data_IF_158663839347
#
_entry.id   IF_158663839347
#
_cell.length_a   1.000
_cell.length_b   1.000
_cell.length_c   1.000
_cell.angle_alpha   90.00
_cell.angle_beta   90.00
_cell.angle_gamma   90.00
#
_symmetry.space_group_name_H-M   'P 1'
#
loop_
_entity.id
_entity.type
_entity.pdbx_description
1 polymer ?
#
# COMPACT_ATOMS: atom_id res chain seq x y z
N UNK A 1 -10.97 26.77 10.04
CA UNK A 1 -9.12 27.06 10.31
C UNK A 1 -8.99 26.40 8.65
N UNK A 2 -8.14 27.31 7.97
CA UNK A 2 -7.77 26.84 7.13
C UNK A 2 -6.60 25.81 7.28
N UNK A 3 -6.45 24.59 6.87
CA UNK A 3 -5.05 23.34 7.69
C UNK A 3 -4.18 23.41 6.67
N UNK A 4 -3.25 24.00 5.82
CA UNK A 4 -2.64 24.59 5.19
C UNK A 4 -1.10 23.63 5.83
N UNK A 5 -0.84 22.48 5.33
CA UNK A 5 0.17 21.80 5.41
C UNK A 5 1.57 21.98 4.69
N UNK A 6 2.84 22.80 4.97
CA UNK A 6 3.96 22.92 3.90
C UNK A 6 5.13 22.21 4.46
N UNK A 7 5.73 21.12 3.76
CA UNK A 7 7.02 21.30 4.35
C UNK A 7 7.57 20.29 2.92
N UNK A 8 8.85 19.71 2.64
CA UNK A 8 9.26 18.75 1.95
C UNK A 8 8.69 17.26 2.22
N UNK A 9 8.53 17.30 0.54
CA UNK A 9 7.90 15.92 0.57
C UNK A 9 8.95 15.32 0.06
N UNK A 10 8.83 13.69 0.17
CA UNK A 10 10.05 12.19 0.40
C UNK A 10 9.25 11.25 -0.49
N UNK A 11 9.46 11.09 -1.32
CA UNK A 11 8.64 9.90 -2.25
C UNK A 11 9.62 8.77 -2.38
N UNK A 12 8.71 7.68 -2.17
CA UNK A 12 9.00 6.59 -2.72
C UNK A 12 8.13 5.22 -3.08
N UNK A 13 8.05 4.64 -3.92
CA UNK A 13 7.27 3.60 -4.16
C UNK A 13 7.51 2.80 -3.13
N UNK A 14 8.39 2.12 -2.37
CA UNK A 14 8.66 1.42 -1.27
C UNK A 14 8.43 2.11 0.07
N UNK A 15 7.99 1.67 0.79
CA UNK A 15 7.63 2.58 2.46
C UNK A 15 8.84 2.00 2.90
N UNK A 16 9.42 0.64 2.53
CA UNK A 16 10.85 0.62 3.39
C UNK A 16 12.28 1.71 2.97
N UNK A 17 11.93 2.34 1.90
CA UNK A 17 12.83 2.93 1.18
C UNK A 17 12.82 4.50 1.81
N UNK A 18 11.45 4.63 1.91
CA UNK A 18 11.13 6.19 2.00
C UNK A 18 11.43 6.46 3.63
N UNK A 19 11.23 5.41 4.47
CA UNK A 19 11.68 5.15 6.36
C UNK A 19 12.81 5.77 6.26
N UNK A 20 14.01 5.25 5.11
CA UNK A 20 15.53 5.45 5.78
C UNK A 20 15.73 6.66 5.53
N UNK A 21 15.20 7.45 4.65
CA UNK A 21 15.58 8.45 4.26
C UNK A 21 14.55 9.98 4.73
N UNK A 22 13.62 9.15 4.89
CA UNK A 22 12.51 10.75 5.41
C UNK A 22 13.03 11.19 6.75
N UNK A 23 12.91 12.91 7.26
CA UNK A 23 13.15 13.42 8.20
C UNK A 23 11.97 13.34 8.93
N UNK A 24 11.91 13.56 10.22
CA UNK A 24 11.02 14.25 11.02
C UNK A 24 10.07 15.51 10.93
N UNK A 25 8.70 15.68 10.74
CA UNK A 25 7.81 17.10 9.96
C UNK A 25 8.24 17.14 8.24
N UNK A 26 9.03 16.03 7.67
CA UNK A 26 8.56 15.68 6.45
C UNK A 26 7.34 15.37 6.11
N UNK A 27 7.12 15.60 4.35
CA UNK A 27 5.62 14.37 3.90
C UNK A 27 6.52 13.58 3.32
N UNK A 28 5.54 12.24 3.84
CA UNK A 28 5.42 10.87 3.31
C UNK A 28 5.02 10.53 2.23
N UNK A 29 5.24 10.17 1.06
CA UNK A 29 5.08 10.30 -0.41
C UNK A 29 4.85 8.99 -0.46
N UNK A 30 3.65 7.84 -0.77
CA UNK A 30 3.98 6.42 -0.81
C UNK A 30 2.36 6.51 -2.07
N UNK A 31 2.89 5.12 -2.44
CA UNK A 31 2.14 4.32 -3.40
C UNK A 31 1.97 2.54 -2.81
N UNK A 32 1.32 2.56 -1.63
CA UNK A 32 1.14 1.65 -0.95
C UNK A 32 -0.35 0.86 -0.90
N UNK A 33 -1.15 0.38 -1.69
CA UNK A 33 -2.77 -0.31 -1.39
C UNK A 33 -2.33 -0.77 -0.19
N UNK A 34 -3.85 -0.42 0.85
CA UNK A 34 -3.83 -1.29 1.61
C UNK A 34 -3.11 -1.79 3.10
N UNK A 35 -2.86 -0.24 3.20
CA UNK A 35 -1.78 0.15 4.42
C UNK A 35 -1.37 -0.57 5.50
N UNK A 36 -0.70 -2.03 5.80
CA UNK A 36 -0.37 -2.46 6.76
C UNK A 36 -0.09 -1.94 8.25
N UNK A 37 -0.19 -3.27 9.26
CA UNK A 37 0.57 -2.50 10.51
C UNK A 37 1.92 -2.12 10.88
N UNK A 38 2.82 -3.04 9.77
CA UNK A 38 4.31 -3.16 9.50
C UNK A 38 4.72 -1.50 9.18
N UNK A 39 4.00 -1.14 8.02
CA UNK A 39 4.17 0.26 7.42
C UNK A 39 3.78 1.23 8.24
N UNK A 40 2.55 1.10 8.41
CA UNK A 40 2.22 2.25 9.26
C UNK A 40 2.53 2.36 10.85
N UNK A 41 3.96 1.40 11.53
CA UNK A 41 4.48 1.68 12.16
C UNK A 41 5.75 2.29 12.17
N UNK A 42 6.25 1.45 11.09
CA UNK A 42 7.58 2.18 10.32
C UNK A 42 7.38 3.67 10.32
N UNK A 43 6.17 4.20 9.41
CA UNK A 43 6.16 5.92 8.98
C UNK A 43 5.87 6.34 10.31
N UNK A 44 5.11 6.11 11.68
CA UNK A 44 4.75 6.72 13.00
C UNK A 44 6.51 6.55 13.58
N UNK A 45 7.21 5.88 13.31
CA UNK A 45 8.69 6.04 13.97
C UNK A 45 9.52 7.18 13.05
N UNK A 46 9.15 7.66 11.69
CA UNK A 46 9.46 8.47 11.38
C UNK A 46 9.20 10.12 11.50
N UNK A 47 7.96 10.08 12.27
CA UNK A 47 7.28 11.26 12.91
C UNK A 47 6.52 12.38 11.30
N UNK A 48 6.53 11.80 10.26
CA UNK A 48 6.02 12.02 9.32
C UNK A 48 5.11 13.51 9.69
N UNK A 49 4.92 14.79 8.80
CA UNK A 49 3.71 15.73 9.27
C UNK A 49 2.58 15.30 8.40
N UNK A 50 2.62 14.73 7.29
CA UNK A 50 1.64 14.39 6.60
C UNK A 50 2.11 12.80 5.88
N UNK A 51 0.95 11.91 5.85
CA UNK A 51 1.44 10.87 4.51
C UNK A 51 0.53 11.28 3.59
N UNK A 52 0.82 10.99 2.43
CA UNK A 52 0.14 10.68 0.83
C UNK A 52 0.60 9.80 0.93
N UNK A 53 -0.58 9.46 0.48
CA UNK A 53 -0.81 7.87 -0.73
C UNK A 53 -1.11 7.87 -1.99
N UNK A 54 -0.74 7.49 -2.82
CA UNK A 54 -1.12 7.06 -4.45
C UNK A 54 -2.68 6.41 -4.43
N UNK A 55 -2.23 5.17 -3.49
CA UNK A 55 -3.15 4.46 -3.53
C UNK A 55 -4.30 4.79 -2.77
N UNK A 56 -4.90 3.35 -2.56
CA UNK A 56 -6.24 3.02 -1.78
C UNK A 56 -5.19 2.49 -0.39
N UNK A 57 -5.49 3.44 0.53
CA UNK A 57 -5.11 2.85 1.75
C UNK A 57 -5.55 2.09 2.69
N UNK A 58 -7.01 2.28 2.45
CA UNK A 58 -8.09 0.96 3.09
C UNK A 58 -9.10 0.74 2.42
N UNK A 59 -9.09 -0.32 1.39
CA UNK A 59 -9.78 -0.82 0.52
C UNK A 59 -10.93 -1.07 0.67
N UNK A 60 -11.08 -1.60 2.19
CA UNK A 60 -12.42 -2.16 2.41
C UNK A 60 -12.44 -3.97 2.31
N UNK A 61 -11.51 -4.11 1.67
CA UNK A 61 -11.17 -5.70 1.34
C UNK A 61 -11.36 -6.61 2.56
N UNK A 62 -10.33 -6.07 3.26
CA UNK A 62 -9.41 -7.26 4.50
C UNK A 62 -9.63 -6.07 5.74
N UNK A 63 -9.86 -6.15 6.76
CA UNK A 63 -9.45 -5.48 8.01
C UNK A 63 -8.05 -5.24 8.11
N UNK A 64 -7.74 -4.23 7.95
CA UNK A 64 -6.23 -3.13 7.71
C UNK A 64 -6.04 -2.15 8.89
N UNK A 65 -5.57 -2.10 10.18
CA UNK A 65 -5.70 -1.53 10.68
C UNK A 65 -4.29 -0.02 10.59
N UNK A 66 -3.73 -0.44 9.48
CA UNK A 66 -2.27 0.71 9.28
C UNK A 66 -3.20 2.01 9.45
N UNK A 67 -3.98 2.73 8.58
CA UNK A 67 -4.41 4.30 8.39
C UNK A 67 -4.91 4.52 9.61
N UNK A 68 -5.63 3.66 11.01
CA UNK A 68 -6.06 3.81 12.48
C UNK A 68 -5.16 4.11 12.94
N UNK A 69 -4.22 3.39 12.98
CA UNK A 69 -2.83 3.50 13.86
C UNK A 69 -2.00 5.07 13.39
N UNK A 70 -1.92 5.43 12.07
CA UNK A 70 -1.52 6.80 11.51
C UNK A 70 -2.24 7.58 12.02
N UNK A 71 -3.29 7.73 12.05
CA UNK A 71 -4.49 8.59 12.60
C UNK A 71 -4.02 8.84 14.47
N UNK A 72 -4.17 7.73 14.50
CA UNK A 72 -4.26 7.67 16.32
C UNK A 72 -3.20 8.47 16.44
N UNK A 73 -1.94 7.98 16.15
CA UNK A 73 -0.83 9.10 16.09
C UNK A 73 -0.44 10.29 16.21
N UNK A 74 -1.52 10.78 14.91
CA UNK A 74 -1.38 12.10 15.40
C UNK A 74 -1.17 12.65 13.66
N UNK A 75 -1.27 11.56 13.02
CA UNK A 75 -0.61 11.79 11.56
C UNK A 75 -1.75 11.93 10.65
N UNK A 76 -1.83 13.15 9.48
CA UNK A 76 -2.93 13.20 9.42
C UNK A 76 -2.35 12.23 7.54
N UNK A 77 -3.80 11.65 7.29
CA UNK A 77 -3.42 10.75 5.96
C UNK A 77 -4.23 11.24 4.94
N UNK A 78 -3.77 11.83 3.79
CA UNK A 78 -4.24 12.26 2.35
C UNK A 78 -3.63 10.94 1.56
N UNK A 79 -5.40 10.37 0.97
CA UNK A 79 -5.09 8.83 0.51
C UNK A 79 -6.25 9.17 -1.24
N UNK A 80 -6.05 8.29 -1.64
CA UNK A 80 -6.35 8.09 -3.47
C UNK A 80 -5.71 9.42 -4.13
N UNK A 81 -4.34 10.08 -4.22
CA UNK A 81 -4.09 11.30 -4.77
C UNK A 81 -4.29 10.59 -6.00
N UNK A 82 -3.51 9.49 -6.51
CA UNK A 82 -3.66 8.88 -8.06
C UNK A 82 -2.10 8.72 -8.19
N UNK A 83 -1.61 7.84 -9.37
CA UNK A 83 -0.63 7.98 -9.75
C UNK A 83 -0.21 8.96 -10.70
N UNK A 84 -1.08 9.66 -11.28
CA UNK A 84 -0.30 10.98 -12.27
C UNK A 84 -0.18 12.19 -10.81
N UNK A 85 -0.42 12.27 -9.88
CA UNK A 85 -0.30 13.04 -8.69
C UNK A 85 1.38 12.52 -7.90
N UNK A 86 1.17 11.30 -8.04
CA UNK A 86 2.58 11.08 -7.47
C UNK A 86 3.74 11.06 -8.44
N UNK A 87 3.84 10.72 -9.97
CA UNK A 87 4.70 11.16 -11.21
C UNK A 87 5.30 12.30 -10.96
N UNK A 88 4.09 12.91 -11.07
CA UNK A 88 4.85 14.84 -11.23
C UNK A 88 4.81 15.23 -10.33
N UNK A 89 4.44 14.90 -8.67
CA UNK A 89 5.85 15.36 -7.54
C UNK A 89 7.08 15.05 -7.25
N UNK A 90 8.11 16.31 -7.54
CA UNK A 90 9.17 15.78 -7.35
C UNK A 90 9.79 15.22 -5.61
N UNK A 91 10.70 14.42 -5.98
CA UNK A 91 11.09 13.88 -4.26
C UNK A 91 11.93 14.94 -4.24
N UNK A 92 12.29 15.43 -2.49
CA UNK A 92 12.40 16.14 -1.75
C UNK A 92 12.28 17.49 -2.23
N UNK A 93 11.21 18.20 -2.66
CA UNK A 93 10.78 19.72 -2.94
C UNK A 93 9.98 20.15 -1.93
N UNK A 94 9.63 21.36 -1.91
CA UNK A 94 8.76 22.30 -0.73
C UNK A 94 7.71 21.70 -1.53
N UNK A 95 6.01 21.47 -0.86
CA UNK A 95 5.13 21.54 -0.95
C UNK A 95 4.00 22.22 -0.31
N UNK A 96 2.75 22.64 -0.51
CA UNK A 96 1.60 23.00 0.23
C UNK A 96 0.69 21.88 -0.18
N UNK A 97 -0.17 21.31 0.98
CA UNK A 97 -1.34 20.37 1.16
C UNK A 97 -2.21 21.65 1.45
N UNK A 98 -3.07 21.74 1.12
CA UNK A 98 -4.54 22.58 1.36
C UNK A 98 -5.45 21.81 0.75
N UNK A 99 -6.84 21.59 2.01
CA UNK A 99 -7.79 20.92 1.80
C UNK A 99 -7.82 19.99 1.04
N UNK A 100 -7.16 18.75 1.27
CA UNK A 100 -6.87 17.84 -0.09
C UNK A 100 -6.13 17.82 -0.96
N UNK A 101 -5.72 19.39 -1.22
CA UNK A 101 -5.08 19.72 -2.99
C UNK A 101 -3.19 19.52 -2.38
N UNK A 102 -2.57 18.94 -3.42
CA UNK A 102 -1.22 19.44 -3.14
C UNK A 102 -0.69 20.43 -4.27
N UNK A 103 -0.14 21.24 -4.48
CA UNK A 103 0.56 22.43 -4.62
C UNK A 103 2.36 22.05 -4.82
N UNK A 104 3.14 22.51 -6.18
CA UNK A 104 3.91 22.63 -6.00
C UNK A 104 4.34 23.78 -6.87
N UNK A 105 5.25 24.19 -6.63
CA UNK A 105 5.38 26.18 -7.25
C UNK A 105 4.52 26.69 -7.64
N UNK A 106 3.30 27.31 -6.99
CA UNK A 106 2.40 27.16 -6.79
C UNK A 106 1.24 26.62 -8.29
N UNK A 107 1.47 25.57 -8.64
CA UNK A 107 0.37 24.50 -9.39
C UNK A 107 0.36 23.78 -8.84
N UNK A 108 -1.39 23.14 -8.88
CA UNK A 108 -1.90 21.86 -8.57
C UNK A 108 -1.29 20.83 -9.22
N UNK A 109 -0.98 19.79 -8.63
CA UNK A 109 -0.16 18.24 -9.24
C UNK A 109 -1.46 16.96 -8.87
N UNK A 110 -2.35 17.45 -8.10
CA UNK A 110 -3.64 16.58 -7.51
C UNK A 110 -4.19 16.69 -6.32
N UNK A 111 -5.45 16.03 -6.50
CA UNK A 111 -6.20 15.83 -5.10
C UNK A 111 -6.59 14.51 -4.42
N UNK A 112 -6.74 14.32 -3.07
CA UNK A 112 -6.96 13.53 -2.53
C UNK A 112 -7.77 13.08 -1.34
N UNK A 113 -8.20 12.28 -0.86
CA UNK A 113 -8.99 12.10 -0.03
C UNK A 113 -8.61 12.33 1.50
N UNK A 114 -8.66 13.01 2.32
CA UNK A 114 -8.08 13.22 3.45
C UNK A 114 -8.88 12.33 4.79
N UNK A 115 -8.40 11.10 5.49
CA UNK A 115 -9.12 10.18 5.75
C UNK A 115 -9.09 10.72 6.92
N UNK A 116 -10.68 10.36 8.14
CA UNK A 116 -10.71 11.03 9.34
C UNK A 116 -11.30 9.44 9.90
N UNK A 117 -11.26 9.62 11.38
CA UNK A 117 -11.31 8.05 12.09
C UNK A 117 -12.70 7.68 11.96
N UNK A 118 -13.53 8.39 11.83
CA UNK A 118 -15.10 7.69 11.05
C UNK A 118 -15.20 7.44 9.77
N UNK A 119 -14.54 7.87 9.16
CA UNK A 119 -14.13 6.73 7.42
C UNK A 119 -13.76 5.40 8.31
N UNK A 120 -12.49 5.44 8.24
CA UNK A 120 -11.69 4.76 8.63
C UNK A 120 -12.68 3.65 9.75
N UNK A 121 -13.40 3.95 10.38
CA UNK A 121 -13.63 2.92 11.45
C UNK A 121 -15.15 1.88 10.39
N UNK A 122 -16.04 3.17 9.59
CA UNK A 122 -16.59 2.81 8.43
C UNK A 122 -16.29 1.76 7.67
N UNK A 123 -15.18 2.14 6.61
CA UNK A 123 -14.21 0.85 6.38
C UNK A 123 -13.90 -0.02 6.40
N UNK A 124 -13.14 -0.15 7.77
CA UNK A 124 -13.07 -0.98 8.56
C UNK A 124 -13.86 -2.06 8.80
N UNK A 125 -15.49 -1.72 9.21
CA UNK A 125 -16.65 -2.76 9.85
C UNK A 125 -17.06 -3.11 8.26
N UNK A 126 -17.03 -2.12 7.35
CA UNK A 126 -17.39 -2.99 5.75
C UNK A 126 -16.35 -3.85 5.88
N UNK A 127 -14.88 -4.25 5.65
CA UNK A 127 -13.83 -4.94 5.52
C UNK A 127 -14.05 -6.04 6.67
N UNK A 128 -14.89 -5.85 7.67
CA UNK A 128 -15.04 -7.25 8.58
C UNK A 128 -16.35 -8.12 8.15
N UNK A 129 -17.50 -7.72 7.35
CA UNK A 129 -18.68 -8.24 6.68
C UNK A 129 -18.08 -8.80 5.63
N UNK A 130 -17.14 -8.13 4.86
CA UNK A 130 -16.90 -8.80 3.40
C UNK A 130 -15.59 -10.07 3.69
N UNK A 131 -15.26 -10.15 4.75
CA UNK A 131 -14.12 -11.19 5.69
C UNK A 131 -14.72 -12.69 5.18
N UNK A 132 -15.98 -13.14 5.39
CA UNK A 132 -16.68 -14.31 5.47
C UNK A 132 -16.72 -14.60 3.73
N UNK A 133 -17.12 -13.72 2.56
CA UNK A 133 -17.34 -14.02 1.16
C UNK A 133 -15.85 -13.81 1.10
N UNK A 134 -14.98 -13.36 1.42
CA UNK A 134 -13.59 -13.12 0.86
C UNK A 134 -12.83 -14.48 1.40
N UNK A 135 -13.14 -14.91 2.29
CA UNK A 135 -12.64 -16.66 2.78
C UNK A 135 -13.11 -17.69 1.62
N UNK A 136 -14.90 -17.72 1.37
CA UNK A 136 -15.09 -18.59 0.64
C UNK A 136 -14.44 -18.36 -0.44
N UNK A 137 -14.16 -17.41 -1.42
CA UNK A 137 -13.71 -17.28 -2.60
C UNK A 137 -12.35 -17.58 -2.59
N UNK A 138 -11.57 -17.44 -1.50
CA UNK A 138 -10.04 -17.95 -1.46
C UNK A 138 -10.15 -19.93 -1.35
N UNK A 139 -11.35 -20.06 -0.63
CA UNK A 139 -11.32 -21.53 -0.15
C UNK A 139 -11.68 -22.47 -1.42
N UNK A 140 -12.65 -21.73 -2.04
CA UNK A 140 -13.18 -21.98 -3.38
C UNK A 140 -11.87 -22.41 -4.68
N UNK A 141 -11.53 -20.90 -4.86
CA UNK A 141 -10.45 -20.94 -5.55
C UNK A 141 -9.12 -21.81 -5.28
N UNK A 142 -8.87 -22.04 -4.16
CA UNK A 142 -7.67 -23.09 -3.91
C UNK A 142 -8.24 -24.20 -3.99
N UNK A 143 -9.12 -25.13 -4.08
CA UNK A 143 -10.34 -26.42 -4.29
C UNK A 143 -10.32 -26.29 -5.61
N UNK A 144 -10.40 -25.52 -6.17
CA UNK A 144 -10.65 -25.72 -7.81
C UNK A 144 -9.03 -25.78 -8.59
N UNK A 145 -8.17 -25.05 -7.93
CA UNK A 145 -6.57 -25.36 -8.18
C UNK A 145 -6.32 -26.51 -7.94
N UNK A 146 -6.42 -27.07 -6.56
CA UNK A 146 -5.82 -28.42 -6.26
C UNK A 146 -6.64 -29.51 -6.82
N UNK A 147 -7.95 -29.53 -7.37
CA UNK A 147 -8.75 -30.21 -8.47
C UNK A 147 -7.83 -30.20 -9.68
N UNK A 148 -7.49 -28.88 -10.36
CA UNK A 148 -6.91 -29.19 -11.88
C UNK A 148 -5.37 -29.84 -11.72
N UNK A 149 -4.48 -29.63 -10.57
CA UNK A 149 -3.24 -29.88 -10.10
C UNK A 149 -3.40 -31.52 -9.45
N UNK A 150 -4.32 -32.53 -9.10
CA UNK A 150 -4.72 -33.29 -9.13
C UNK A 150 -3.45 -34.20 -9.08
N UNK A 151 -3.78 -34.41 -10.67
CA UNK A 151 -3.14 -35.62 -10.90
C UNK A 151 -1.24 -35.13 -10.66
N UNK A 152 -1.10 -34.03 -11.27
CA UNK A 152 0.57 -33.77 -10.55
C UNK A 152 0.65 -34.01 -8.88
N UNK A 153 -0.23 -33.71 -7.94
CA UNK A 153 -0.28 -33.37 -6.98
C UNK A 153 0.16 -35.16 -6.65
N UNK A 154 -0.65 -35.99 -6.97
CA UNK A 154 -0.73 -37.44 -6.74
C UNK A 154 0.66 -38.00 -7.10
N UNK A 155 1.04 -37.47 -8.58
CA UNK A 155 2.31 -38.12 -9.38
C UNK A 155 1.82 -38.89 -10.34
N UNK A 156 0.34 -38.76 -11.01
CA UNK A 156 -0.16 -39.53 -11.88
C UNK A 156 0.05 -39.11 -13.04
N UNK A 157 0.98 -38.20 -13.37
CA UNK A 157 1.29 -37.58 -14.46
C UNK A 157 2.85 -37.80 -14.60
N UNK A 158 3.00 -38.52 -16.00
CA UNK A 158 4.90 -38.34 -15.68
C UNK A 158 5.39 -37.30 -15.86
N UNK A 159 6.89 -37.13 -15.09
CA UNK A 159 7.27 -35.80 -15.34
C UNK A 159 7.83 -36.17 -16.68
N UNK A 160 8.22 -34.88 -16.99
CA UNK A 160 8.99 -34.74 -18.29
C UNK A 160 10.25 -35.16 -18.34
N UNK A 161 11.24 -35.57 -18.49
CA UNK A 161 12.61 -36.28 -18.73
C UNK A 161 13.53 -35.32 -18.67
N UNK A 162 13.50 -34.55 -17.61
CA UNK A 162 14.72 -33.20 -17.61
C UNK A 162 16.37 -34.00 -17.29
N UNK A 163 16.83 -33.12 -19.27
CA UNK A 163 17.96 -33.99 -19.11
C UNK A 163 19.32 -32.61 -18.36
N UNK A 164 18.63 -31.90 -17.93
CA UNK A 164 19.62 -30.97 -17.55
C UNK A 164 20.16 -31.27 -16.17
N UNK A 165 21.32 -31.64 -15.91
CA UNK A 165 21.95 -31.82 -14.93
C UNK A 165 22.46 -29.97 -13.51
N UNK A 166 21.16 -30.03 -12.70
CA UNK A 166 21.25 -29.13 -12.03
C UNK A 166 21.84 -29.09 -10.74
N UNK A 167 23.09 -30.09 -10.64
CA UNK A 167 24.35 -30.25 -9.39
C UNK A 167 24.80 -28.60 -9.71
N UNK A 168 25.13 -28.23 -8.42
CA UNK A 168 25.41 -26.86 -8.59
C UNK A 168 25.36 -25.83 -9.48
N UNK A 169 24.50 -26.06 -9.88
CA UNK A 169 24.08 -24.66 -10.68
C UNK A 169 22.49 -23.91 -9.61
N UNK A 170 22.45 -22.40 -10.02
CA UNK A 170 21.09 -22.00 -9.37
C UNK A 170 19.88 -22.40 -10.76
N UNK A 171 18.69 -22.37 -10.35
CA UNK A 171 17.23 -22.50 -10.74
C UNK A 171 16.47 -21.14 -10.67
N UNK A 172 16.25 -20.28 -11.83
CA UNK A 172 15.72 -19.41 -11.62
C UNK A 172 14.31 -20.02 -12.59
N UNK A 173 12.76 -19.93 -11.70
CA UNK A 173 11.37 -20.04 -12.06
C UNK A 173 11.14 -19.03 -12.82
N UNK A 174 10.43 -19.10 -13.69
CA UNK A 174 9.81 -17.61 -14.32
C UNK A 174 8.49 -18.28 -14.61
N UNK A 175 7.38 -17.78 -13.58
CA UNK A 175 6.20 -17.58 -14.05
C UNK A 175 5.42 -16.70 -14.48
N UNK A 176 4.85 -17.02 -15.86
CA UNK A 176 4.48 -15.92 -16.81
C UNK A 176 2.90 -15.99 -16.15
#
# INVERSE_FOLDING_TARGET
MENEIRSVARKDRKTKRLVQRIRPGEIAVIDHPDIDRIAAEMLIKTRPRLVINAGDSLSGRYPNPGPGLLLAAGIPLLDQVGEEAFAALPDGSEIVVKDGRIFFAGRLLGEGRLLTSALVEKLAEKARLNLGSELENFVRNTLEYALKEKDIILGALPLPEIKTDFRKKQVLVVVR
#
